data_IF_894696426961
#
_entry.id   IF_894696426961
#
_cell.length_a   1.000
_cell.length_b   1.000
_cell.length_c   1.000
_cell.angle_alpha   90.00
_cell.angle_beta   90.00
_cell.angle_gamma   90.00
#
_symmetry.space_group_name_H-M   'P 1'
#
loop_
_entity.id
_entity.type
_entity.pdbx_description
1 polymer ?
#
# COMPACT_ATOMS: atom_id res chain seq x y z
N UNK A 1 -2.35 -20.09 -4.45
CA UNK A 1 -2.05 -19.36 -6.01
C UNK A 1 -0.83 -19.72 -6.79
N UNK A 2 -0.16 -20.62 -5.73
CA UNK A 2 1.40 -21.32 -6.44
C UNK A 2 1.19 -22.78 -6.83
N UNK A 3 -0.09 -23.13 -6.75
CA UNK A 3 -0.34 -24.48 -7.67
C UNK A 3 -0.98 -24.48 -8.76
N UNK A 4 -0.84 -22.86 -9.36
CA UNK A 4 -1.36 -23.08 -11.09
C UNK A 4 -3.21 -23.15 -11.05
N UNK A 5 -3.97 -22.95 -9.75
CA UNK A 5 -5.11 -23.07 -10.41
C UNK A 5 -5.73 -21.84 -10.34
N UNK A 6 -5.53 -20.41 -10.08
CA UNK A 6 -5.51 -19.25 -10.67
C UNK A 6 -4.07 -18.79 -11.49
N UNK A 7 -4.72 -18.44 -12.74
CA UNK A 7 -4.47 -18.07 -14.01
C UNK A 7 -4.33 -15.77 -13.58
N UNK A 8 -3.38 -15.55 -14.15
CA UNK A 8 -2.52 -13.70 -14.11
C UNK A 8 -2.99 -13.42 -12.14
N UNK A 9 -2.27 -14.19 -12.04
CA UNK A 9 -1.99 -13.72 -10.13
C UNK A 9 -0.77 -12.87 -10.18
N UNK A 10 -1.12 -11.62 -9.74
CA UNK A 10 0.02 -10.85 -10.11
C UNK A 10 1.41 -11.14 -8.72
N UNK A 11 2.37 -10.98 -9.49
CA UNK A 11 3.60 -11.20 -8.19
C UNK A 11 3.59 -12.61 -8.79
N UNK A 12 2.86 -13.45 -9.54
CA UNK A 12 3.43 -15.00 -9.51
C UNK A 12 3.26 -15.20 -11.49
N UNK A 13 2.14 -14.83 -11.78
CA UNK A 13 2.65 -15.24 -12.99
C UNK A 13 2.16 -14.14 -14.19
N UNK A 14 2.12 -12.90 -13.38
CA UNK A 14 1.55 -11.17 -14.14
C UNK A 14 2.42 -10.17 -13.48
N UNK A 15 3.48 -9.36 -13.71
CA UNK A 15 4.18 -8.51 -12.80
C UNK A 15 2.78 -7.53 -11.83
N UNK A 16 3.61 -7.18 -11.25
CA UNK A 16 3.00 -6.25 -10.14
C UNK A 16 3.56 -4.72 -10.81
N UNK A 17 3.17 -3.98 -11.25
CA UNK A 17 4.09 -2.18 -11.55
C UNK A 17 3.79 -1.11 -10.41
N UNK A 18 5.23 -1.30 -9.53
CA UNK A 18 4.99 -0.50 -8.35
C UNK A 18 4.58 1.09 -9.21
N UNK A 19 3.67 2.11 -8.61
CA UNK A 19 3.46 3.39 -8.60
C UNK A 19 4.84 4.36 -8.75
N UNK A 20 5.01 4.95 -9.83
CA UNK A 20 6.36 5.77 -9.87
C UNK A 20 6.76 7.13 -9.10
N UNK A 21 5.06 7.36 -8.97
CA UNK A 21 5.17 9.07 -8.34
C UNK A 21 4.25 8.79 -6.96
N UNK A 22 4.12 8.09 -5.79
CA UNK A 22 2.71 7.52 -4.89
C UNK A 22 3.01 9.23 -4.35
N UNK A 23 2.37 9.53 -3.44
CA UNK A 23 2.32 10.59 -2.69
C UNK A 23 2.67 10.00 -1.28
N UNK A 24 2.49 8.95 -1.11
CA UNK A 24 2.68 8.17 0.53
C UNK A 24 3.33 6.65 0.04
N UNK A 25 4.09 6.05 1.07
CA UNK A 25 4.83 4.68 0.58
C UNK A 25 4.55 4.55 2.17
N UNK A 26 4.11 2.95 2.48
CA UNK A 26 3.90 2.14 3.35
C UNK A 26 5.12 0.75 3.36
N UNK A 27 6.10 1.00 4.20
CA UNK A 27 6.36 -0.77 4.40
C UNK A 27 5.57 -1.54 5.12
N UNK A 28 4.99 -2.26 5.09
CA UNK A 28 4.29 -2.94 5.79
C UNK A 28 5.00 -4.23 6.05
N UNK A 29 6.00 -4.77 5.76
CA UNK A 29 6.90 -5.48 6.21
C UNK A 29 7.67 -4.86 7.77
N UNK A 30 7.78 -4.06 7.86
CA UNK A 30 8.71 -2.79 9.02
C UNK A 30 7.52 -2.22 9.88
N UNK A 31 6.09 -1.82 9.56
CA UNK A 31 5.15 -1.29 10.04
C UNK A 31 3.97 -1.78 10.43
N UNK A 32 4.02 -1.70 11.83
CA UNK A 32 2.59 -2.50 12.03
C UNK A 32 1.23 -1.61 11.77
N UNK A 33 0.38 -2.53 11.48
CA UNK A 33 -0.86 -2.05 10.68
C UNK A 33 -1.44 -0.29 11.59
N UNK A 34 -1.26 -0.55 12.97
CA UNK A 34 -1.79 0.76 14.03
C UNK A 34 -0.74 2.10 13.52
N UNK A 35 0.55 1.73 13.04
CA UNK A 35 1.13 3.22 12.88
C UNK A 35 1.61 3.38 11.51
N UNK A 36 1.11 2.36 10.24
CA UNK A 36 0.83 2.96 8.82
C UNK A 36 -0.34 3.37 8.87
N UNK A 37 -1.50 3.29 9.85
CA UNK A 37 -3.07 3.95 9.80
C UNK A 37 -2.37 5.62 10.34
N UNK A 38 -1.84 5.54 11.60
CA UNK A 38 -1.55 6.76 11.95
C UNK A 38 -0.78 7.74 11.20
N UNK A 39 0.38 7.05 10.19
CA UNK A 39 0.68 8.13 9.24
C UNK A 39 -0.02 8.41 7.72
N UNK A 40 -0.92 7.69 7.85
CA UNK A 40 -1.72 7.71 6.51
C UNK A 40 -2.86 9.09 6.93
N UNK A 41 -3.23 8.68 8.10
CA UNK A 41 -3.67 9.68 8.60
C UNK A 41 -3.42 11.43 9.06
N UNK A 42 -1.99 10.88 9.60
CA UNK A 42 -1.25 12.40 9.60
C UNK A 42 -0.60 13.33 8.14
N UNK A 43 -1.04 12.61 6.94
CA UNK A 43 -0.45 12.71 6.11
C UNK A 43 -1.70 13.50 5.40
N UNK A 44 -3.49 12.54 5.11
CA UNK A 44 -4.75 13.85 5.17
C UNK A 44 -4.47 14.92 5.96
N UNK A 45 -4.01 14.74 7.49
CA UNK A 45 -4.33 16.02 8.16
C UNK A 45 -3.64 17.00 7.30
N UNK A 46 -2.23 16.88 7.26
CA UNK A 46 -1.29 17.59 6.53
C UNK A 46 -1.84 18.31 4.91
N UNK A 47 -2.26 17.55 4.31
CA UNK A 47 -3.22 18.01 2.79
C UNK A 47 -4.61 18.80 3.14
N UNK A 48 -4.95 18.85 4.39
CA UNK A 48 -6.05 19.45 4.44
C UNK A 48 -7.60 18.31 4.18
N UNK A 49 -6.75 17.11 4.28
CA UNK A 49 -8.18 16.35 3.93
C UNK A 49 -9.56 15.86 4.89
N UNK A 50 -8.06 15.93 6.34
CA UNK A 50 -9.15 15.89 7.25
C UNK A 50 -9.63 17.51 8.27
N UNK A 51 -10.64 17.55 9.10
CA UNK A 51 -10.92 18.43 9.31
C UNK A 51 -10.59 17.73 11.23
N UNK A 52 -9.95 18.72 12.61
CA UNK A 52 -9.53 18.69 13.35
C UNK A 52 -11.06 18.79 14.23
#
# INVERSE_FOLDING_TARGET
ARAGEIKGFTGIDDPYEAPEKPEIVIDTETTPAEKAAEQILAYLEKGGYLRS
#
